data_IF_037525204237
#
_entry.id   IF_037525204237
#
_cell.length_a   1.000
_cell.length_b   1.000
_cell.length_c   1.000
_cell.angle_alpha   90.00
_cell.angle_beta   90.00
_cell.angle_gamma   90.00
#
_symmetry.space_group_name_H-M   'P 1'
#
loop_
_entity.id
_entity.type
_entity.pdbx_description
1 polymer ?
#
# COMPACT_ATOMS: atom_id res chain seq x y z
N UNK A 1 10.61 20.76 3.91
CA UNK A 1 10.56 20.85 2.38
C UNK A 1 8.99 20.87 2.10
N UNK A 2 7.80 20.54 2.07
CA UNK A 2 6.82 20.08 1.12
C UNK A 2 6.05 21.37 1.93
N UNK A 3 5.84 21.78 2.93
CA UNK A 3 4.76 23.27 3.61
C UNK A 3 5.70 24.51 3.22
N UNK A 4 7.05 24.17 2.49
CA UNK A 4 7.21 25.85 2.06
C UNK A 4 6.73 25.63 0.45
N UNK A 5 7.13 24.58 0.04
CA UNK A 5 6.51 24.48 -1.44
C UNK A 5 5.04 25.11 -1.41
N UNK A 6 4.00 24.19 -0.69
CA UNK A 6 2.81 24.90 -0.28
C UNK A 6 2.33 26.16 -0.39
N UNK A 7 3.82 26.94 0.57
CA UNK A 7 3.07 28.55 1.26
C UNK A 7 3.44 29.42 -0.59
N UNK A 8 4.31 28.94 -1.00
CA UNK A 8 4.78 29.51 -2.27
C UNK A 8 4.06 28.94 -2.97
N UNK A 9 3.16 28.59 -3.31
CA UNK A 9 2.07 27.70 -4.15
C UNK A 9 0.69 28.96 -3.48
N UNK A 10 0.50 28.82 -2.71
CA UNK A 10 -0.32 29.50 -2.07
C UNK A 10 -0.28 31.47 -2.03
N UNK A 11 1.01 31.24 -1.95
CA UNK A 11 1.39 33.20 -2.13
C UNK A 11 1.30 33.47 -3.55
N UNK A 12 1.40 32.54 -4.60
CA UNK A 12 1.92 32.72 -6.14
C UNK A 12 0.24 32.28 -7.08
N UNK A 13 -0.53 31.92 -6.11
CA UNK A 13 -1.43 31.35 -7.05
C UNK A 13 -1.50 29.81 -7.44
N UNK A 14 -0.67 29.13 -7.53
CA UNK A 14 -0.41 28.05 -8.10
C UNK A 14 -1.13 27.00 -8.02
N UNK A 15 -1.66 26.26 -9.11
CA UNK A 15 -2.39 25.05 -8.99
C UNK A 15 -1.71 24.02 -8.43
N UNK A 16 -1.80 23.45 -7.53
CA UNK A 16 -1.24 22.71 -6.67
C UNK A 16 -2.25 21.05 -7.26
N UNK A 17 -1.84 20.11 -7.58
CA UNK A 17 -1.76 18.98 -8.22
C UNK A 17 -1.69 17.91 -7.27
N UNK A 18 -2.12 17.38 -6.60
CA UNK A 18 -1.71 16.01 -5.94
C UNK A 18 -1.87 14.72 -6.76
N UNK A 19 -1.13 13.98 -7.29
CA UNK A 19 -1.19 12.74 -7.93
C UNK A 19 -0.64 11.60 -6.42
N UNK A 20 -1.98 10.77 -6.72
CA UNK A 20 -2.00 9.56 -5.56
C UNK A 20 -2.50 8.52 -6.73
N UNK A 21 -0.23 8.13 -6.54
CA UNK A 21 -0.14 6.87 -7.11
C UNK A 21 0.08 5.29 -6.39
N UNK A 22 -1.76 5.23 -6.87
CA UNK A 22 -1.84 3.93 -5.85
C UNK A 22 -1.82 2.92 -6.57
N UNK A 23 -0.82 2.59 -7.23
CA UNK A 23 0.27 1.57 -7.59
C UNK A 23 1.45 1.72 -6.95
N UNK A 24 1.64 2.73 -6.34
CA UNK A 24 3.03 2.46 -5.42
C UNK A 24 3.01 1.68 -4.48
N UNK A 25 1.40 1.78 -3.70
CA UNK A 25 1.01 0.12 -2.72
C UNK A 25 1.14 -1.05 -2.97
N UNK A 26 0.67 -1.28 -4.42
CA UNK A 26 0.60 -2.33 -4.99
C UNK A 26 2.03 -2.78 -5.78
N UNK A 27 3.06 -2.23 -5.87
CA UNK A 27 4.32 -2.19 -6.18
C UNK A 27 5.14 -2.05 -5.06
N UNK A 28 5.01 -1.88 -3.74
CA UNK A 28 5.85 -1.17 -2.82
C UNK A 28 6.69 -2.83 -2.36
N UNK A 29 7.85 -2.53 -2.25
CA UNK A 29 8.18 -4.06 -1.76
C UNK A 29 7.99 -3.95 -0.31
N UNK A 30 7.58 -5.25 0.42
CA UNK A 30 7.14 -5.26 1.88
C UNK A 30 8.22 -5.85 2.38
N UNK A 31 8.41 -4.83 3.18
CA UNK A 31 9.21 -4.79 4.46
C UNK A 31 9.40 -5.59 5.07
N UNK A 32 8.10 -5.76 6.10
CA UNK A 32 7.91 -6.87 6.50
C UNK A 32 7.28 -8.14 6.39
N UNK A 33 7.41 -9.43 6.66
CA UNK A 33 6.97 -10.81 6.36
C UNK A 33 5.65 -11.10 6.60
N UNK A 34 4.70 -10.86 6.08
CA UNK A 34 3.05 -10.66 6.10
C UNK A 34 2.52 -12.25 5.44
N UNK A 35 2.10 -12.62 6.59
CA UNK A 35 1.49 -13.92 6.20
C UNK A 35 -0.13 -14.09 6.45
N UNK A 36 -0.78 -14.21 4.98
CA UNK A 36 -2.42 -14.42 5.03
C UNK A 36 -2.86 -15.94 5.12
N UNK A 37 -4.23 -16.32 5.45
CA UNK A 37 -4.69 -17.26 5.44
C UNK A 37 -4.99 -17.63 4.14
N UNK A 38 -5.26 -18.99 3.37
CA UNK A 38 -5.84 -19.43 2.01
C UNK A 38 -6.85 -18.37 1.88
N UNK A 39 -6.96 -17.71 0.43
CA UNK A 39 -7.82 -17.20 0.06
C UNK A 39 -8.62 -18.69 -0.27
N UNK A 40 -10.12 -18.00 -0.13
CA UNK A 40 -11.47 -18.99 -0.82
C UNK A 40 -11.11 -19.37 -2.20
N UNK A 41 -10.83 -20.66 -2.40
CA UNK A 41 -10.92 -20.90 -3.83
C UNK A 41 -9.62 -21.69 -4.10
N UNK A 42 -8.32 -21.05 -3.29
CA UNK A 42 -6.79 -21.93 -3.21
C UNK A 42 -6.67 -22.95 -1.85
N UNK A 43 -7.65 -23.30 -1.54
CA UNK A 43 -7.33 -24.21 -0.37
C UNK A 43 -7.21 -25.70 -0.74
N UNK A 44 -5.96 -26.28 -0.43
CA UNK A 44 -6.17 -27.37 -1.09
C UNK A 44 -6.29 -28.52 -0.15
N UNK A 45 -6.66 -29.26 -0.65
CA UNK A 45 -7.16 -30.66 0.71
C UNK A 45 -5.59 -31.07 1.00
N UNK A 46 -6.07 -31.28 2.54
CA UNK A 46 -4.63 -31.86 3.38
C UNK A 46 -3.91 -30.73 4.09
N UNK A 47 -3.46 -29.26 3.49
CA UNK A 47 -3.30 -28.27 3.32
C UNK A 47 -3.79 -27.04 3.81
N UNK A 48 -4.91 -27.30 4.91
CA UNK A 48 -5.74 -26.37 5.00
C UNK A 48 -5.12 -25.54 6.02
N UNK A 49 -4.39 -25.96 6.83
CA UNK A 49 -3.76 -24.78 8.05
C UNK A 49 -2.38 -24.05 7.42
N UNK A 50 -2.09 -24.62 5.79
CA UNK A 50 -1.24 -23.09 5.25
C UNK A 50 -1.63 -22.13 5.38
N UNK A 51 -0.06 -21.07 5.55
CA UNK A 51 -0.54 -19.65 5.38
C UNK A 51 -0.17 -19.33 4.45
N UNK A 52 -0.33 -18.10 3.47
CA UNK A 52 0.04 -17.83 2.51
C UNK A 52 1.40 -16.48 2.72
N UNK A 53 2.47 -16.70 1.97
CA UNK A 53 3.60 -15.52 2.28
C UNK A 53 2.94 -14.23 1.40
N UNK A 54 2.60 -13.08 1.94
CA UNK A 54 2.38 -12.26 1.02
C UNK A 54 3.91 -11.15 0.46
N UNK A 55 4.08 -11.18 -1.09
CA UNK A 55 5.69 -10.96 -1.63
C UNK A 55 5.18 -9.21 -1.71
N UNK A 56 4.23 -9.11 -2.26
CA UNK A 56 3.36 -7.47 -2.43
C UNK A 56 2.19 -6.93 -1.42
N UNK A 57 2.59 -5.78 -1.11
CA UNK A 57 1.55 -5.27 -0.44
C UNK A 57 0.08 -5.45 -0.57
N UNK A 58 -1.04 -5.68 -0.16
CA UNK A 58 -2.53 -5.74 -0.15
C UNK A 58 -3.19 -4.44 0.43
N UNK A 59 -4.08 -3.66 -0.54
CA UNK A 59 -4.83 -2.96 -0.11
C UNK A 59 -5.19 -2.69 1.41
N UNK A 60 -5.47 -2.13 2.31
CA UNK A 60 -6.18 -2.21 3.56
C UNK A 60 -5.00 -3.04 4.56
N UNK A 61 -3.81 -3.16 4.30
CA UNK A 61 -3.20 -4.04 5.36
C UNK A 61 -2.74 -2.83 6.67
N UNK A 62 -2.20 -3.36 7.71
CA UNK A 62 -2.32 -2.23 8.94
C UNK A 62 -0.81 -1.94 8.43
N UNK A 63 -0.09 -2.18 8.23
CA UNK A 63 1.23 -1.16 7.74
C UNK A 63 1.32 -1.01 6.28
N UNK A 64 0.09 -1.11 5.54
CA UNK A 64 0.00 0.23 4.53
C UNK A 64 -0.13 1.45 4.85
N UNK A 65 0.73 2.64 4.44
CA UNK A 65 -0.19 4.12 4.66
C UNK A 65 -1.44 4.23 4.62
N UNK A 66 -1.99 4.40 5.55
CA UNK A 66 -3.41 4.73 5.43
C UNK A 66 -3.45 6.16 5.20
N UNK A 67 -3.66 6.32 3.69
CA UNK A 67 -3.74 7.83 3.37
C UNK A 67 -4.73 9.03 4.21
#
# INVERSE_FOLDING_TARGET
MIRMIFALAAQFGWKVHQMDVKSAFLNGDLQEEVYMTQPKGYVVHGQEEKVCRLRKSLYGLKQAPRT
#
